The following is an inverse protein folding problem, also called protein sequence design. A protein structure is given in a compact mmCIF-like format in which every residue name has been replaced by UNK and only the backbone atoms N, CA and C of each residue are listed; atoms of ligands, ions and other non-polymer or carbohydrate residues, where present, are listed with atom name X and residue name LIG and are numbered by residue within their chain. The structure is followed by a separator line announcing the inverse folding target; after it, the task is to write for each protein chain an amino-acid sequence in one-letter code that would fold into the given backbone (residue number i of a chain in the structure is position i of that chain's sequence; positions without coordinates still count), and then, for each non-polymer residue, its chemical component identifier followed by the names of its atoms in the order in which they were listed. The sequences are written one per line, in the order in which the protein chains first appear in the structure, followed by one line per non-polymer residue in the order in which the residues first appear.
data_IF_241749957692
#
_entry.id   IF_241749957692
#
_cell.length_a   1.000
_cell.length_b   1.000
_cell.length_c   1.000
_cell.angle_alpha   90.00
_cell.angle_beta   90.00
_cell.angle_gamma   90.00
#
_symmetry.space_group_name_H-M   'P 1'
#
loop_
_entity.id
_entity.type
_entity.pdbx_description
1 polymer ?
#
# COMPACT_ATOMS: atom_id res chain seq x y z
N UNK A 1 -8.00 -66.46 15.29
CA UNK A 1 -8.00 -65.20 16.21
C UNK A 1 -6.84 -64.11 16.17
N UNK A 2 -6.65 -63.05 15.24
CA UNK A 2 -5.79 -62.37 15.78
C UNK A 2 -4.13 -61.64 16.14
N UNK A 3 -3.89 -60.92 15.28
CA UNK A 3 -2.03 -60.38 15.46
C UNK A 3 -0.75 -61.46 14.68
N UNK A 4 -0.16 -61.03 13.82
CA UNK A 4 0.60 -59.58 14.00
C UNK A 4 1.38 -58.78 12.44
N UNK A 5 0.35 -57.74 12.16
CA UNK A 5 0.80 -57.21 10.61
C UNK A 5 1.90 -56.39 10.75
N UNK A 6 3.27 -56.69 11.06
CA UNK A 6 3.96 -55.31 11.13
C UNK A 6 4.29 -54.87 9.81
N UNK A 7 4.10 -53.68 9.01
CA UNK A 7 4.26 -53.29 7.99
C UNK A 7 5.44 -52.46 8.02
N UNK A 8 6.72 -52.99 7.59
CA UNK A 8 7.78 -52.20 7.30
C UNK A 8 7.60 -51.04 6.66
N UNK A 9 8.29 -49.71 7.23
CA UNK A 9 8.63 -48.31 6.47
C UNK A 9 9.11 -48.83 5.09
N UNK A 10 8.51 -48.77 3.95
CA UNK A 10 9.06 -48.44 2.48
C UNK A 10 10.21 -47.07 2.35
N UNK A 11 11.13 -47.72 2.81
CA UNK A 11 12.73 -46.58 2.49
C UNK A 11 12.28 -46.17 0.50
N UNK A 12 12.52 -45.21 0.10
CA UNK A 12 11.88 -44.60 -0.89
C UNK A 12 13.47 -45.30 -1.81
N UNK A 13 13.56 -46.16 -2.81
CA UNK A 13 14.38 -46.53 -3.98
C UNK A 13 15.26 -44.95 -4.19
N UNK A 14 16.70 -45.42 -4.43
CA UNK A 14 17.74 -44.23 -4.93
C UNK A 14 17.00 -43.41 -6.14
N UNK A 15 16.25 -44.93 -6.87
CA UNK A 15 15.38 -43.85 -8.53
C UNK A 15 14.47 -43.07 -7.89
N UNK A 16 13.67 -43.18 -6.86
CA UNK A 16 12.74 -42.61 -6.62
C UNK A 16 13.05 -40.84 -5.68
N UNK A 17 14.41 -41.61 -5.14
CA UNK A 17 15.11 -39.85 -4.55
C UNK A 17 15.65 -38.85 -5.66
N UNK A 18 16.34 -39.87 -6.37
CA UNK A 18 16.98 -38.96 -8.01
C UNK A 18 15.56 -38.51 -8.71
N UNK A 19 14.54 -39.00 -8.75
CA UNK A 19 13.59 -38.14 -9.37
C UNK A 19 12.80 -37.20 -8.60
N UNK A 20 12.86 -37.23 -7.14
CA UNK A 20 12.78 -35.77 -6.44
C UNK A 20 13.81 -34.86 -6.78
N UNK A 21 15.10 -34.99 -6.54
CA UNK A 21 16.21 -34.57 -6.57
C UNK A 21 16.23 -33.49 -7.84
N UNK A 22 16.02 -34.72 -9.22
CA UNK A 22 15.88 -33.82 -10.52
C UNK A 22 14.49 -32.94 -10.56
N UNK A 23 13.44 -33.31 -9.77
CA UNK A 23 12.49 -32.46 -10.34
C UNK A 23 12.61 -31.19 -9.20
N UNK A 24 13.24 -30.64 -7.68
CA UNK A 24 13.79 -29.73 -7.55
C UNK A 24 14.81 -29.13 -7.89
N UNK A 25 15.51 -29.86 -8.66
CA UNK A 25 16.75 -28.85 -9.46
C UNK A 25 16.05 -28.17 -10.66
N UNK A 26 15.19 -28.61 -11.45
CA UNK A 26 14.41 -27.77 -12.18
C UNK A 26 13.39 -26.67 -12.16
N UNK A 27 13.24 -26.23 -10.69
CA UNK A 27 12.72 -25.67 -9.99
C UNK A 27 13.42 -24.47 -9.82
N UNK A 28 14.61 -24.68 -10.32
CA UNK A 28 16.14 -23.62 -9.94
C UNK A 28 16.87 -22.96 -10.88
N UNK A 29 16.74 -21.64 -11.34
CA UNK A 29 17.97 -21.38 -12.24
C UNK A 29 17.81 -21.79 -13.81
N UNK A 30 16.34 -21.29 -14.08
CA UNK A 30 16.21 -20.93 -15.63
C UNK A 30 15.22 -19.98 -15.70
N UNK A 31 15.47 -18.97 -15.13
CA UNK A 31 14.72 -17.97 -15.08
C UNK A 31 14.45 -17.08 -16.18
N UNK A 32 14.39 -17.61 -17.12
CA UNK A 32 13.48 -17.38 -18.45
C UNK A 32 12.61 -17.79 -19.19
N UNK A 33 11.61 -17.73 -17.96
CA UNK A 33 10.15 -18.00 -18.42
C UNK A 33 9.72 -16.68 -19.63
N UNK A 34 9.51 -16.88 -20.77
CA UNK A 34 8.73 -15.54 -21.68
C UNK A 34 7.87 -14.87 -20.84
N UNK A 35 8.38 -13.83 -19.88
CA UNK A 35 7.49 -12.79 -19.52
C UNK A 35 6.61 -12.06 -20.92
N UNK A 36 5.40 -12.32 -21.03
CA UNK A 36 4.74 -11.38 -21.74
C UNK A 36 4.95 -10.16 -22.38
N UNK A 37 4.70 -9.73 -23.15
CA UNK A 37 5.38 -8.70 -23.70
C UNK A 37 4.98 -7.16 -22.98
N UNK A 38 4.36 -7.20 -21.74
CA UNK A 38 4.06 -6.28 -20.91
C UNK A 38 4.56 -6.26 -20.04
N UNK A 39 5.48 -7.41 -19.31
CA UNK A 39 6.23 -7.16 -18.42
C UNK A 39 7.40 -5.64 -18.70
N UNK A 40 7.01 -4.97 -19.09
CA UNK A 40 7.42 -3.20 -18.69
C UNK A 40 8.46 -3.63 -17.51
N UNK A 41 9.48 -3.29 -17.11
CA UNK A 41 10.51 -3.25 -16.35
C UNK A 41 10.29 -2.05 -16.22
N UNK A 42 9.62 -1.39 -14.64
CA UNK A 42 8.82 -0.02 -14.68
C UNK A 42 10.09 0.93 -14.52
N UNK A 43 9.99 1.70 -15.38
CA UNK A 43 10.83 3.21 -16.01
C UNK A 43 11.32 3.53 -14.72
N UNK A 44 12.43 3.78 -14.06
CA UNK A 44 12.57 4.10 -12.87
C UNK A 44 11.95 6.20 -12.97
N UNK A 45 10.93 5.64 -11.44
CA UNK A 45 10.52 7.39 -11.45
C UNK A 45 11.05 8.10 -11.06
N UNK A 46 11.27 9.03 -11.57
CA UNK A 46 12.25 10.32 -11.28
C UNK A 46 11.12 10.74 -10.20
N UNK A 47 10.84 11.00 -9.66
CA UNK A 47 9.61 12.01 -8.70
C UNK A 47 9.03 10.67 -8.11
N UNK A 48 8.50 10.47 -6.72
CA UNK A 48 7.83 9.97 -5.53
C UNK A 48 6.30 10.79 -5.95
N UNK A 49 5.20 9.98 -6.36
CA UNK A 49 4.21 10.57 -6.71
C UNK A 49 3.31 10.70 -5.46
N UNK A 50 2.60 11.72 -5.35
CA UNK A 50 1.04 12.06 -4.51
C UNK A 50 0.72 10.52 -3.85
N UNK A 51 0.76 10.49 -2.55
CA UNK A 51 0.12 8.60 -2.13
C UNK A 51 -1.15 9.22 -2.25
N UNK A 52 -1.84 7.97 -3.13
CA UNK A 52 -3.24 7.53 -2.95
C UNK A 52 -4.12 8.09 -1.98
N UNK A 53 -3.13 7.14 -0.96
CA UNK A 53 -3.99 6.75 0.60
C UNK A 53 -4.88 8.21 1.39
N UNK A 54 -4.19 9.12 1.14
CA UNK A 54 -4.61 10.82 1.58
C UNK A 54 -5.99 11.38 1.20
N UNK A 55 -6.57 9.83 -0.39
CA UNK A 55 -7.84 10.34 -0.92
C UNK A 55 -8.34 9.40 -0.32
N UNK A 56 -8.06 7.84 -1.06
CA UNK A 56 -9.53 6.80 -0.98
C UNK A 56 -8.86 6.30 0.16
N UNK A 57 -8.24 5.73 1.81
CA UNK A 57 -8.19 5.04 2.43
C UNK A 57 -7.95 5.83 3.26
N UNK A 58 -8.72 6.19 4.64
CA UNK A 58 -9.17 7.15 5.75
C UNK A 58 -9.38 4.95 6.49
N UNK A 59 -8.76 4.98 7.36
CA UNK A 59 -8.05 3.93 8.91
C UNK A 59 -9.09 4.27 9.90
N UNK A 60 -10.25 3.33 10.33
CA UNK A 60 -10.63 3.99 11.84
C UNK A 60 -10.05 2.64 12.62
N UNK A 61 -9.52 3.05 13.98
CA UNK A 61 -9.06 2.29 14.43
C UNK A 61 -10.47 1.92 15.69
N UNK A 62 -10.47 0.73 16.42
CA UNK A 62 -11.54 0.21 17.23
C UNK A 62 -11.53 1.09 18.26
N UNK A 63 -11.09 1.74 18.75
CA UNK A 63 -10.88 2.87 20.05
C UNK A 63 -11.75 4.02 19.27
N UNK A 64 -12.01 4.38 17.90
CA UNK A 64 -12.67 5.58 17.16
C UNK A 64 -11.69 6.41 17.09
N UNK A 65 -9.95 6.36 16.91
CA UNK A 65 -9.19 7.01 16.50
C UNK A 65 -8.87 7.02 14.90
N UNK A 66 -8.68 7.90 14.14
CA UNK A 66 -8.61 7.95 12.54
C UNK A 66 -7.27 8.30 12.40
N UNK A 67 -6.40 7.21 10.98
CA UNK A 67 -5.48 8.11 10.43
C UNK A 67 -5.59 8.05 8.81
N UNK A 68 -4.62 7.93 8.49
CA UNK A 68 -4.81 8.35 6.57
C UNK A 68 -4.35 7.31 6.22
N UNK A 69 -3.63 6.30 6.08
CA UNK A 69 -3.35 5.03 5.69
C UNK A 69 -3.14 3.62 6.66
N UNK A 70 -3.60 2.52 5.48
CA UNK A 70 -3.56 1.04 6.46
C UNK A 70 -2.06 0.78 6.64
N UNK A 71 -0.81 1.71 6.23
CA UNK A 71 -0.05 1.21 6.63
C UNK A 71 0.67 1.95 7.94
N UNK A 72 -0.13 2.71 8.69
CA UNK A 72 -0.30 3.60 9.83
C UNK A 72 -0.08 2.74 10.92
N UNK A 73 0.50 2.00 11.13
CA UNK A 73 -0.16 0.81 12.18
C UNK A 73 0.47 1.05 13.80
N UNK A 74 0.99 2.07 13.66
CA UNK A 74 0.83 3.14 15.04
C UNK A 74 0.43 4.40 15.43
N UNK A 75 -0.35 4.46 14.41
CA UNK A 75 -1.31 5.83 14.13
C UNK A 75 -0.64 7.22 14.59
N UNK A 76 0.68 7.13 13.88
CA UNK A 76 1.70 8.16 13.49
C UNK A 76 1.26 9.36 12.88
N UNK A 77 0.20 8.94 12.00
CA UNK A 77 -0.50 10.03 10.97
C UNK A 77 -2.06 10.40 11.69
N UNK A 78 -2.27 9.60 12.86
CA UNK A 78 -3.74 10.52 13.31
C UNK A 78 -4.29 11.85 13.46
N UNK A 79 -5.42 11.71 12.86
CA UNK A 79 -5.73 13.06 12.70
C UNK A 79 -7.13 13.60 13.52
N UNK A 80 -7.54 12.31 14.43
CA UNK A 80 -8.74 13.00 15.47
C UNK A 80 -9.14 11.27 15.51
N UNK A 81 -10.13 11.90 16.18
CA UNK A 81 -11.27 10.51 16.90
C UNK A 81 -12.48 10.71 16.69
N UNK A 82 -13.38 9.84 16.04
CA UNK A 82 -14.95 9.60 15.77
C UNK A 82 -15.95 9.70 17.23
N UNK A 83 -15.27 10.11 18.01
CA UNK A 83 -16.31 10.28 19.39
C UNK A 83 -16.42 11.52 19.66
N UNK A 84 -15.42 12.55 18.78
CA UNK A 84 -15.52 14.05 19.33
C UNK A 84 -15.62 14.81 17.99
N UNK A 85 -15.59 14.04 16.37
CA UNK A 85 -15.63 14.52 15.68
C UNK A 85 -16.41 13.81 14.48
N UNK A 86 -16.52 13.90 13.84
CA UNK A 86 -17.55 13.51 12.17
C UNK A 86 -16.46 12.98 11.31
N UNK A 87 -16.42 12.00 10.84
CA UNK A 87 -15.02 11.27 9.39
C UNK A 87 -15.16 12.93 8.96
N UNK A 88 -16.35 12.98 8.10
CA UNK A 88 -16.10 14.05 7.31
C UNK A 88 -15.37 15.41 7.64
N UNK A 89 -15.51 15.75 8.74
CA UNK A 89 -14.67 17.06 9.72
C UNK A 89 -13.46 16.83 9.33
N UNK A 90 -12.82 15.56 9.82
CA UNK A 90 -11.70 15.02 9.79
C UNK A 90 -10.73 14.95 8.02
N UNK A 91 -12.02 14.43 7.62
CA UNK A 91 -11.06 13.72 6.35
C UNK A 91 -10.92 15.00 5.26
N UNK A 92 -12.23 15.75 5.29
CA UNK A 92 -12.19 16.78 4.62
C UNK A 92 -11.61 18.47 5.34
N UNK A 93 -11.29 18.57 6.41
CA UNK A 93 -10.21 19.64 7.54
C UNK A 93 -9.34 19.98 6.67
N UNK A 94 -8.63 21.23 7.58
CA UNK A 94 -7.58 21.55 6.99
C UNK A 94 -6.35 20.99 7.14
N UNK A 95 -6.22 20.12 7.97
CA UNK A 95 -5.15 19.38 8.30
C UNK A 95 -4.71 17.88 6.97
N UNK A 96 -5.76 17.78 6.59
CA UNK A 96 -6.38 16.52 5.34
C UNK A 96 -5.69 17.55 4.36
N UNK A 97 -5.83 18.79 3.81
CA UNK A 97 -6.13 19.37 2.93
C UNK A 97 -4.59 20.01 2.72
N UNK A 98 -3.97 20.58 3.97
CA UNK A 98 -2.85 20.38 3.71
C UNK A 98 -1.76 19.81 3.52
N UNK A 99 -2.21 18.23 3.93
CA UNK A 99 -1.41 17.02 3.13
C UNK A 99 -1.24 16.59 2.33
N UNK A 100 -2.75 17.04 1.82
CA UNK A 100 -2.88 16.38 0.35
C UNK A 100 -2.09 17.87 -0.64
N UNK A 101 -2.05 18.82 -0.35
CA UNK A 101 -1.13 19.51 -1.28
C UNK A 101 0.18 19.39 -0.89
N UNK A 102 0.64 19.34 -0.01
CA UNK A 102 2.04 18.93 0.14
C UNK A 102 2.86 17.82 -0.80
N UNK A 103 1.81 17.09 -0.47
CA UNK A 103 2.00 15.81 -1.64
C UNK A 103 2.01 16.15 -3.36
N UNK A 104 0.79 16.65 -3.35
CA UNK A 104 1.10 17.49 -4.80
C UNK A 104 2.14 18.16 -5.26
N UNK A 105 2.94 19.00 -3.93
CA UNK A 105 4.24 20.03 -4.49
C UNK A 105 5.15 18.97 -3.78
N UNK A 106 5.15 17.86 -3.92
CA UNK A 106 6.31 16.77 -3.36
C UNK A 106 7.35 16.90 -2.25
N UNK A 107 6.32 18.09 -1.19
CA UNK A 107 6.42 18.11 0.28
C UNK A 107 6.33 17.19 1.14
N UNK A 108 7.33 15.95 1.01
CA UNK A 108 6.57 15.06 2.32
C UNK A 108 6.88 15.23 3.49
N UNK A 109 7.63 16.20 3.73
CA UNK A 109 8.33 16.46 5.48
C UNK A 109 7.21 17.72 5.85
N UNK A 110 6.30 18.16 4.90
CA UNK A 110 4.96 18.94 5.67
C UNK A 110 4.13 18.35 5.66
N UNK A 111 3.55 16.96 5.63
CA UNK A 111 2.84 16.18 5.75
C UNK A 111 2.55 15.23 6.94
N UNK A 112 2.01 14.21 6.67
CA UNK A 112 1.96 13.16 7.68
C UNK A 112 3.50 12.89 8.44
N UNK A 113 3.65 12.79 9.64
CA UNK A 113 4.90 11.85 10.29
C UNK A 113 5.53 10.72 9.46
N UNK A 114 4.86 9.88 9.34
CA UNK A 114 5.08 8.73 8.53
C UNK A 114 5.26 8.83 7.50
N UNK A 115 4.79 9.61 6.24
CA UNK A 115 4.84 9.86 4.83
C UNK A 115 6.32 10.05 4.61
N UNK A 116 6.94 10.88 5.55
CA UNK A 116 8.83 11.13 5.15
C UNK A 116 9.43 10.15 4.59
N UNK A 117 9.28 8.38 5.39
CA UNK A 117 9.77 7.20 5.32
C UNK A 117 9.26 6.21 4.88
N UNK A 118 7.61 6.41 4.33
CA UNK A 118 6.52 5.41 3.83
C UNK A 118 7.40 4.70 2.74
N UNK A 119 6.82 3.51 2.67
CA UNK A 119 6.99 3.03 1.39
C UNK A 119 5.60 2.82 0.69
N UNK A 120 5.25 3.88 -0.41
CA UNK A 120 4.14 4.46 -0.24
C UNK A 120 3.24 3.80 -1.80
N UNK A 121 4.16 2.70 -2.16
CA UNK A 121 4.15 1.84 -3.14
C UNK A 121 2.72 0.76 -2.64
N UNK A 122 2.75 0.11 -2.08
CA UNK A 122 1.52 -0.20 -1.51
C UNK A 122 0.29 -0.03 -1.49
N UNK A 123 0.33 1.78 -0.60
CA UNK A 123 -1.12 2.48 -0.85
C UNK A 123 -1.44 2.78 -2.65
N UNK A 124 -0.43 2.45 -3.53
CA UNK A 124 -0.76 3.22 -4.75
C UNK A 124 -0.12 5.04 -4.95
N UNK A 125 0.10 4.90 -6.34
CA UNK A 125 0.31 6.04 -6.78
C UNK A 125 -1.38 7.14 -7.40
N UNK A 126 -1.75 8.26 -6.90
CA UNK A 126 -2.64 8.92 -6.86
C UNK A 126 -1.95 9.54 -8.12
N UNK A 127 -2.70 9.68 -9.70
CA UNK A 127 -2.63 10.05 -10.97
C UNK A 127 -2.22 11.59 -10.53
N UNK A 128 -0.87 12.23 -11.53
CA UNK A 128 -0.79 13.45 -11.19
C UNK A 128 -2.22 14.59 -12.09
N UNK A 129 -3.15 13.75 -13.32
CA UNK A 129 -4.23 14.66 -13.84
C UNK A 129 -5.01 14.48 -12.53
N UNK A 130 -5.05 13.66 -11.86
CA UNK A 130 -6.36 13.49 -10.75
C UNK A 130 -5.86 14.72 -9.29
N UNK A 131 -4.88 14.41 -9.30
CA UNK A 131 -3.76 15.39 -7.97
C UNK A 131 -4.16 16.90 -8.70
N UNK A 132 -3.61 17.39 -9.69
CA UNK A 132 -4.15 18.45 -10.21
C UNK A 132 -5.59 19.04 -10.37
N UNK A 133 -6.28 18.04 -10.82
CA UNK A 133 -8.23 18.43 -11.11
C UNK A 133 -8.41 18.58 -9.69
N UNK A 134 -7.86 17.83 -8.10
CA UNK A 134 -8.30 18.21 -6.85
C UNK A 134 -8.21 19.44 -6.63
N UNK A 135 -6.62 19.68 -7.01
CA UNK A 135 -6.15 21.19 -6.30
C UNK A 135 -6.35 22.60 -7.23
N UNK A 136 -7.23 22.21 -8.26
CA UNK A 136 -7.56 23.21 -9.25
C UNK A 136 -9.08 23.48 -8.96
N UNK A 137 -9.82 22.41 -8.06
CA UNK A 137 -11.34 22.45 -7.77
C UNK A 137 -11.35 22.79 -5.72
N UNK A 138 -10.11 22.78 -5.51
CA UNK A 138 -9.81 23.24 -4.03
C UNK A 138 -9.80 24.43 -3.74
N UNK A 139 -8.74 24.95 -5.08
CA UNK A 139 -8.64 26.39 -5.10
C UNK A 139 -9.61 27.42 -5.72
N UNK A 140 -10.53 27.08 -6.38
CA UNK A 140 -11.81 27.48 -6.56
C UNK A 140 -12.83 27.24 -5.42
N UNK A 141 -12.90 26.51 -4.97
CA UNK A 141 -13.84 26.38 -3.52
C UNK A 141 -13.31 27.33 -2.15
N UNK A 142 -11.95 27.39 -2.30
CA UNK A 142 -11.32 28.55 -1.66
C UNK A 142 -11.88 30.24 -2.44
N UNK A 143 -11.51 30.60 -2.77
CA UNK A 143 -11.34 31.57 -3.73
C UNK A 143 -13.39 31.87 -3.51
N UNK A 144 -14.63 30.99 -3.66
CA UNK A 144 -15.42 31.22 -3.25
C UNK A 144 -15.62 31.63 -2.06
N UNK A 145 -15.26 30.69 -1.07
CA UNK A 145 -15.54 31.55 0.07
C UNK A 145 -14.52 32.50 1.12
N UNK A 146 -13.57 33.13 0.07
CA UNK A 146 -12.97 34.80 0.60
C UNK A 146 -14.06 35.54 -0.08
N UNK A 147 -15.33 35.62 -0.84
CA UNK A 147 -15.68 36.33 -1.38
C UNK A 147 -17.34 37.18 -0.49
N UNK A 148 -17.42 35.38 0.19
CA UNK A 148 -18.60 35.69 0.61
C UNK A 148 -18.30 36.14 1.86
#
# INVERSE_FOLDING_TARGET
MSASQLQGCILPTRAFLRRILDAVSRQSIDGQRECAPTCRGRAPMSRRPPCAGLWNTPMVHVDGDVTTCCLDEHLENKIGNLRTHSLARLWHGELMNRWRIAHIEGRFADSGPLCTRCNWRSAGALPDEKAQSWLDAFRARAKRRRRD
#
